data_IF_176701938257
#
_entry.id   IF_176701938257
#
_cell.length_a   1.000
_cell.length_b   1.000
_cell.length_c   1.000
_cell.angle_alpha   90.00
_cell.angle_beta   90.00
_cell.angle_gamma   90.00
#
_symmetry.space_group_name_H-M   'P 1'
#
loop_
_entity.id
_entity.type
_entity.pdbx_description
1 polymer ?
#
# COMPACT_ATOMS: atom_id res chain seq x y z
N UNK A 1 12.54 -3.28 1.59
CA UNK A 1 11.74 -4.11 0.46
C UNK A 1 10.69 -3.50 -0.35
N UNK A 2 11.03 -1.87 -0.50
CA UNK A 2 10.61 -0.77 -1.16
C UNK A 2 11.81 -0.77 -2.35
N UNK A 3 12.28 -1.30 -2.72
CA UNK A 3 13.69 -0.80 -3.99
C UNK A 3 13.60 -0.44 -5.07
N UNK A 4 14.18 0.33 -5.57
CA UNK A 4 14.28 0.94 -6.95
C UNK A 4 15.63 0.57 -7.25
N UNK A 5 16.39 0.40 -8.25
CA UNK A 5 17.81 0.50 -8.28
C UNK A 5 18.37 -0.06 -9.87
N UNK A 6 19.24 0.05 -10.33
CA UNK A 6 19.82 0.09 -11.66
C UNK A 6 20.58 -1.65 -11.49
N UNK A 7 20.48 -2.43 -12.71
CA UNK A 7 21.17 -3.45 -13.09
C UNK A 7 22.33 -3.24 -13.51
N UNK A 8 23.85 -3.59 -12.33
CA UNK A 8 24.79 -3.24 -12.55
C UNK A 8 25.36 -4.32 -13.03
N UNK A 9 24.90 -6.09 -12.88
CA UNK A 9 25.35 -7.46 -13.12
C UNK A 9 23.82 -7.94 -13.32
N UNK A 10 24.17 -9.05 -14.14
CA UNK A 10 22.95 -9.98 -14.30
C UNK A 10 23.69 -11.39 -14.39
N UNK A 11 22.52 -12.55 -14.41
CA UNK A 11 23.06 -13.82 -14.07
C UNK A 11 23.29 -14.33 -15.70
N UNK A 12 23.97 -15.45 -16.45
CA UNK A 12 23.82 -15.55 -17.69
C UNK A 12 22.75 -15.45 -18.72
N UNK A 13 21.79 -16.50 -17.88
CA UNK A 13 20.62 -17.07 -18.03
C UNK A 13 19.81 -16.14 -17.89
N UNK A 14 19.26 -14.67 -17.31
CA UNK A 14 18.87 -13.93 -17.51
C UNK A 14 18.52 -12.95 -19.35
N UNK A 15 17.52 -13.06 -19.97
CA UNK A 15 17.55 -12.22 -21.49
C UNK A 15 16.41 -11.11 -21.50
N UNK A 16 16.07 -11.61 -20.16
CA UNK A 16 14.74 -10.21 -20.15
C UNK A 16 14.99 -9.01 -19.49
N UNK A 17 16.44 -8.95 -18.75
CA UNK A 17 16.86 -7.58 -18.44
C UNK A 17 18.35 -7.50 -18.84
N UNK A 18 18.25 -6.11 -19.31
CA UNK A 18 20.13 -5.74 -19.64
C UNK A 18 20.18 -4.66 -18.18
N UNK A 19 21.97 -5.21 -18.24
CA UNK A 19 22.73 -4.29 -17.30
C UNK A 19 22.60 -2.73 -17.87
N UNK A 20 22.08 -1.98 -16.93
CA UNK A 20 21.57 -0.27 -16.95
C UNK A 20 20.02 -0.30 -16.99
N UNK A 21 19.22 -1.08 -16.62
CA UNK A 21 18.28 -1.06 -16.44
C UNK A 21 17.52 -0.92 -15.35
N UNK A 22 16.66 -0.09 -15.08
CA UNK A 22 15.86 0.65 -13.69
C UNK A 22 14.78 -0.84 -13.40
N UNK A 23 14.78 -1.05 -12.17
CA UNK A 23 13.99 -1.92 -12.27
C UNK A 23 13.98 -1.57 -10.45
N UNK A 24 12.86 -2.66 -9.70
CA UNK A 24 11.68 -2.36 -8.54
C UNK A 24 12.33 -3.93 -8.07
N UNK A 25 11.93 -3.90 -6.62
CA UNK A 25 11.75 -5.44 -6.39
C UNK A 25 11.09 -4.94 -4.75
N UNK A 26 9.91 -5.97 -5.14
CA UNK A 26 9.08 -5.73 -3.59
C UNK A 26 9.03 -7.34 -2.79
N UNK A 27 8.12 -7.08 -1.93
CA UNK A 27 8.21 -7.64 -0.78
C UNK A 27 8.27 -9.30 -0.98
N UNK A 28 8.01 -9.63 -2.03
CA UNK A 28 8.11 -11.12 -2.17
C UNK A 28 9.70 -11.43 -2.90
N UNK A 29 10.91 -11.96 -2.53
CA UNK A 29 12.11 -12.02 -3.20
C UNK A 29 11.74 -13.42 -4.43
N UNK A 30 11.30 -14.53 -3.94
CA UNK A 30 11.03 -15.35 -5.12
C UNK A 30 9.68 -16.05 -4.53
N UNK A 31 8.83 -16.77 -5.49
CA UNK A 31 8.10 -17.98 -5.36
C UNK A 31 8.11 -19.10 -5.96
N UNK A 32 7.44 -20.45 -5.55
CA UNK A 32 8.26 -21.45 -6.03
C UNK A 32 7.22 -21.70 -7.94
N UNK A 33 6.47 -20.77 -8.05
CA UNK A 33 5.32 -20.96 -9.40
C UNK A 33 4.58 -22.34 -9.57
N UNK A 34 4.67 -23.15 -8.84
CA UNK A 34 4.09 -24.31 -8.99
C UNK A 34 3.13 -25.05 -8.10
N UNK A 35 3.31 -24.37 -6.71
CA UNK A 35 1.90 -24.45 -5.88
C UNK A 35 0.83 -24.04 -6.27
N UNK A 36 -0.41 -24.31 -5.92
CA UNK A 36 -1.65 -23.89 -5.66
C UNK A 36 -2.05 -22.75 -6.15
N UNK A 37 -1.46 -22.14 -5.19
CA UNK A 37 -1.69 -20.79 -5.26
C UNK A 37 -0.81 -19.43 -6.18
N UNK A 38 0.40 -20.67 -6.60
CA UNK A 38 1.07 -19.64 -7.61
C UNK A 38 0.39 -19.88 -8.97
N UNK A 39 -0.06 -21.46 -9.14
CA UNK A 39 -1.06 -21.64 -10.44
C UNK A 39 -2.19 -20.81 -10.64
N UNK A 40 -2.82 -20.37 -9.39
CA UNK A 40 -4.10 -19.71 -9.34
C UNK A 40 -4.09 -17.92 -9.42
N UNK A 41 -2.95 -17.62 -9.79
CA UNK A 41 -2.39 -16.04 -9.67
C UNK A 41 -2.30 -15.75 -8.63
N UNK A 42 -2.28 -16.50 -7.29
CA UNK A 42 -1.63 -15.64 -5.97
C UNK A 42 -0.75 -16.01 -5.24
N UNK A 43 0.72 -16.04 -6.10
CA UNK A 43 1.93 -16.21 -5.91
C UNK A 43 2.17 -15.12 -4.46
N UNK A 44 1.46 -14.10 -3.80
CA UNK A 44 1.77 -13.67 -3.08
C UNK A 44 1.38 -14.31 -1.20
N UNK A 45 0.95 -15.66 -1.48
CA UNK A 45 0.44 -16.49 -0.62
C UNK A 45 1.24 -18.11 -0.90
N UNK A 46 2.19 -18.04 -1.48
CA UNK A 46 2.91 -19.13 -2.03
C UNK A 46 3.63 -19.05 -0.47
N UNK A 47 3.40 -20.63 0.03
CA UNK A 47 4.35 -21.37 1.21
C UNK A 47 5.86 -20.99 1.16
N UNK A 48 6.17 -21.39 -0.03
CA UNK A 48 7.42 -21.09 0.00
C UNK A 48 7.89 -19.80 -0.47
N UNK A 49 7.46 -18.59 -0.82
CA UNK A 49 7.96 -17.28 -0.89
C UNK A 49 9.07 -17.32 0.09
N UNK A 50 10.56 -16.62 -1.01
CA UNK A 50 11.20 -16.09 0.02
C UNK A 50 10.99 -14.50 0.21
N UNK A 51 10.92 -14.18 1.47
CA UNK A 51 10.89 -12.22 1.42
C UNK A 51 12.50 -11.91 1.80
N UNK A 52 12.15 -10.59 0.87
CA UNK A 52 13.11 -9.49 0.66
C UNK A 52 13.27 -9.05 1.87
N UNK A 53 14.50 -8.47 2.58
CA UNK A 53 15.05 -8.22 3.82
C UNK A 53 14.07 -8.35 5.04
N UNK A 54 13.70 -10.07 5.03
CA UNK A 54 13.86 -10.98 6.16
C UNK A 54 14.19 -12.27 6.05
N UNK A 55 14.32 -12.75 4.68
CA UNK A 55 14.77 -14.00 4.88
C UNK A 55 15.93 -13.87 3.60
N UNK A 56 16.38 -13.06 3.26
CA UNK A 56 17.54 -12.46 2.06
C UNK A 56 17.67 -10.99 2.73
N UNK A 57 18.74 -10.74 2.20
CA UNK A 57 19.44 -9.02 2.51
C UNK A 57 18.31 -8.09 1.75
N UNK A 58 18.04 -7.16 1.88
CA UNK A 58 16.71 -6.20 1.66
C UNK A 58 17.83 -5.16 1.15
N UNK A 59 17.52 -3.66 0.55
CA UNK A 59 17.31 -3.00 0.17
C UNK A 59 17.98 -1.46 0.82
N UNK A 60 18.88 -1.92 2.24
CA UNK A 60 19.31 -0.66 3.03
C UNK A 60 20.67 -1.03 3.03
N UNK A 61 20.71 -0.95 1.35
CA UNK A 61 22.62 -1.08 1.04
C UNK A 61 23.20 -0.60 -0.58
N UNK A 62 24.11 0.00 -1.18
CA UNK A 62 24.60 0.17 -2.34
C UNK A 62 24.02 -0.78 -3.12
N UNK A 63 24.24 -1.71 -2.85
CA UNK A 63 23.83 -3.41 -3.95
C UNK A 63 23.17 -4.00 -3.20
N UNK A 64 22.44 -4.85 -4.17
CA UNK A 64 21.60 -6.24 -3.41
C UNK A 64 21.79 -7.10 -4.50
N UNK A 65 21.12 -8.41 -4.68
CA UNK A 65 21.13 -9.35 -5.00
C UNK A 65 19.64 -9.67 -5.47
N UNK A 66 18.75 -9.90 -6.80
CA UNK A 66 17.51 -9.83 -7.16
C UNK A 66 17.42 -10.82 -7.85
N UNK A 67 15.87 -11.50 -7.86
CA UNK A 67 15.51 -12.88 -8.48
C UNK A 67 14.97 -12.29 -9.94
N UNK A 68 15.52 -12.46 -11.03
CA UNK A 68 15.46 -12.04 -12.55
C UNK A 68 13.85 -11.47 -12.42
N UNK A 69 13.09 -12.97 -12.29
CA UNK A 69 12.00 -13.20 -12.42
C UNK A 69 10.86 -12.52 -11.76
N UNK A 70 11.24 -11.42 -10.39
CA UNK A 70 10.86 -10.63 -9.17
C UNK A 70 11.42 -9.27 -9.74
N UNK A 71 12.33 -8.85 -10.00
CA UNK A 71 12.48 -7.51 -10.40
C UNK A 71 12.22 -7.21 -11.77
N UNK A 72 11.17 -6.01 -11.84
CA UNK A 72 9.90 -5.50 -12.54
C UNK A 72 10.72 -4.16 -12.98
N UNK A 73 10.38 -4.01 -14.27
CA UNK A 73 11.03 -2.94 -15.34
C UNK A 73 9.90 -1.56 -14.88
N UNK A 74 10.85 -0.13 -14.04
CA UNK A 74 10.13 0.58 -13.93
C UNK A 74 9.51 1.65 -15.06
N UNK A 75 8.57 2.94 -15.10
CA UNK A 75 8.40 3.22 -16.48
C UNK A 75 9.34 4.14 -16.52
N UNK A 76 9.82 4.64 -17.81
CA UNK A 76 10.84 5.99 -17.63
C UNK A 76 10.40 7.55 -17.10
N UNK A 77 9.17 7.52 -16.88
CA UNK A 77 8.55 8.91 -16.59
C UNK A 77 7.91 8.35 -15.04
N UNK A 78 8.81 8.15 -14.69
CA UNK A 78 8.28 8.00 -12.82
C UNK A 78 9.96 8.11 -12.78
N UNK A 79 10.58 8.46 -11.53
CA UNK A 79 11.43 8.96 -10.81
C UNK A 79 11.26 7.45 -9.56
N UNK A 80 12.95 7.21 -9.53
CA UNK A 80 13.03 6.36 -8.30
C UNK A 80 12.59 6.18 -7.15
N UNK A 81 12.64 8.05 -6.77
CA UNK A 81 11.76 8.15 -5.64
C UNK A 81 10.53 7.95 -5.49
N UNK A 82 9.49 8.07 -6.87
CA UNK A 82 8.47 7.86 -6.78
C UNK A 82 7.77 6.54 -6.51
N UNK A 83 8.26 6.07 -7.62
CA UNK A 83 8.39 4.08 -7.82
C UNK A 83 8.54 3.55 -6.51
N UNK A 84 9.59 3.66 -5.75
CA UNK A 84 10.28 3.06 -4.82
C UNK A 84 8.86 2.24 -3.66
N UNK A 85 8.35 3.34 -3.29
CA UNK A 85 7.00 2.80 -2.00
C UNK A 85 5.97 2.41 -2.90
N UNK A 86 5.95 2.22 -4.22
CA UNK A 86 4.78 1.99 -4.72
C UNK A 86 4.86 0.18 -4.65
N UNK A 87 6.41 -0.53 -4.48
CA UNK A 87 6.52 -1.58 -4.42
C UNK A 87 5.90 -2.88 -3.18
N UNK A 88 5.78 -1.58 -2.08
CA UNK A 88 4.83 -1.72 -1.16
C UNK A 88 3.78 -1.33 -0.87
N UNK A 89 3.76 -0.29 -0.17
CA UNK A 89 2.37 0.68 0.19
C UNK A 89 1.54 0.67 -1.20
N UNK A 90 1.74 0.77 -2.31
CA UNK A 90 0.88 1.27 -3.50
C UNK A 90 0.67 -0.23 -3.84
N UNK A 91 1.40 -1.16 -3.79
CA UNK A 91 0.91 -2.77 -3.71
C UNK A 91 -0.03 -3.36 -3.31
N UNK A 92 -0.38 -3.27 -1.46
CA UNK A 92 -0.62 -3.25 -0.34
C UNK A 92 -2.39 -3.03 -0.62
N UNK A 93 -2.25 -1.53 -1.30
CA UNK A 93 -3.65 -0.77 -1.07
C UNK A 93 -4.65 -1.06 -2.89
N UNK A 94 -3.96 -1.29 -3.49
CA UNK A 94 -4.19 -1.58 -4.74
C UNK A 94 -5.37 -2.82 -4.47
N UNK A 95 -4.24 -3.89 -4.37
CA UNK A 95 -4.55 -5.33 -3.65
C UNK A 95 -5.63 -5.44 -2.37
N UNK A 96 -5.47 -4.77 -1.35
CA UNK A 96 -6.90 -4.68 -0.43
C UNK A 96 -8.11 -4.08 -1.24
N UNK A 97 -7.86 -3.30 -2.02
CA UNK A 97 -9.35 -2.60 -2.75
C UNK A 97 -9.82 -3.22 -3.73
N UNK A 98 -8.82 -4.21 -4.60
CA UNK A 98 -9.32 -5.19 -5.53
C UNK A 98 -10.22 -6.22 -5.11
N UNK A 99 -9.56 -6.75 -3.81
CA UNK A 99 -10.34 -7.63 -3.16
C UNK A 99 -11.15 -7.18 -2.07
N UNK A 100 -11.17 -6.21 -1.72
CA UNK A 100 -12.76 -5.71 -1.17
C UNK A 100 -13.93 -5.27 -2.34
N UNK A 101 -13.65 -5.48 -3.36
CA UNK A 101 -14.57 -5.54 -4.54
C UNK A 101 -14.88 -4.39 -4.87
N UNK A 102 -14.14 -2.91 -4.79
CA UNK A 102 -14.14 -1.20 -5.09
C UNK A 102 -14.77 -1.35 -6.24
N UNK A 103 -15.57 -1.07 -6.70
CA UNK A 103 -16.46 -0.15 -7.88
C UNK A 103 -16.33 1.21 -8.24
N UNK A 104 -16.41 1.64 -9.45
CA UNK A 104 -17.61 2.83 -9.74
C UNK A 104 -18.44 3.20 -8.87
N UNK A 105 -19.13 4.49 -8.00
CA UNK A 105 -20.35 4.85 -7.60
C UNK A 105 -20.26 3.95 -6.38
N UNK A 106 -19.83 3.36 -5.59
CA UNK A 106 -19.11 2.92 -4.09
C UNK A 106 -18.94 4.27 -2.85
N UNK A 107 -19.39 4.10 -2.04
CA UNK A 107 -19.14 4.82 -1.05
C UNK A 107 -17.65 4.25 -0.49
N UNK A 108 -16.14 4.56 -0.30
CA UNK A 108 -15.77 4.19 -0.03
C UNK A 108 -14.21 4.53 1.11
N UNK A 109 -14.71 4.42 2.42
CA UNK A 109 -14.61 5.09 3.18
C UNK A 109 -12.48 4.86 4.03
N UNK A 110 -11.63 5.78 3.47
CA UNK A 110 -10.07 4.95 4.05
C UNK A 110 -9.68 5.60 5.80
N UNK A 111 -9.90 4.85 6.42
CA UNK A 111 -9.25 5.19 7.96
C UNK A 111 -8.08 5.09 7.85
N UNK A 112 -7.30 6.25 7.97
CA UNK A 112 -6.25 6.65 7.87
C UNK A 112 -5.08 6.79 7.02
N UNK A 113 -4.54 8.33 6.37
CA UNK A 113 -3.92 9.09 5.89
C UNK A 113 -2.37 8.86 5.53
N UNK A 114 -1.98 7.60 5.99
CA UNK A 114 -0.71 7.70 6.01
C UNK A 114 -0.43 7.21 5.04
N UNK A 115 0.98 6.80 5.13
CA UNK A 115 2.15 6.44 3.87
C UNK A 115 1.29 5.44 3.22
N UNK A 116 0.34 4.36 3.57
CA UNK A 116 -0.50 3.59 2.82
C UNK A 116 -1.71 4.49 1.95
N UNK A 117 -2.57 5.31 2.87
CA UNK A 117 -4.05 5.43 3.03
C UNK A 117 -4.28 7.07 1.77
N UNK A 118 -2.55 7.70 1.80
CA UNK A 118 -3.16 8.53 0.80
C UNK A 118 -2.72 7.92 -0.95
N UNK A 119 -2.42 7.03 -0.97
CA UNK A 119 -2.19 6.08 -2.15
C UNK A 119 -3.73 5.27 -2.09
N UNK A 120 -4.23 4.78 -1.14
CA UNK A 120 -5.53 3.64 -1.49
C UNK A 120 -6.81 4.93 -2.08
N UNK A 121 -6.40 6.22 -1.51
CA UNK A 121 -7.48 7.90 -1.53
C UNK A 121 -7.55 7.67 -3.44
N UNK A 122 -6.20 7.54 -3.71
CA UNK A 122 -6.22 7.98 -5.00
C UNK A 122 -6.33 6.74 -6.09
N UNK A 123 -6.56 5.15 -6.28
CA UNK A 123 -6.53 4.50 -6.79
C UNK A 123 -8.61 3.74 -6.22
N UNK A 124 -8.86 4.29 -4.95
CA UNK A 124 -9.99 4.25 -5.25
C UNK A 124 -11.16 5.62 -5.89
N UNK A 125 -10.40 6.35 -6.07
CA UNK A 125 -11.13 7.52 -6.50
C UNK A 125 -10.44 7.08 -8.05
N UNK A 126 -9.44 6.39 -8.84
CA UNK A 126 -9.36 6.19 -9.73
C UNK A 126 -9.85 5.03 -10.66
N UNK A 127 -10.20 4.45 -10.04
CA UNK A 127 -11.95 3.51 -9.97
C UNK A 127 -13.29 4.00 -9.97
N UNK A 128 -13.35 5.00 -9.68
CA UNK A 128 -14.60 6.00 -9.75
C UNK A 128 -15.67 5.66 -8.30
N UNK A 129 -14.57 5.38 -7.77
CA UNK A 129 -15.37 5.61 -6.24
C UNK A 129 -15.58 6.50 -5.40
N UNK A 130 -16.99 6.91 -5.12
CA UNK A 130 -16.75 8.04 -4.13
C UNK A 130 -15.99 7.98 -2.92
N UNK A 131 -14.81 8.51 -2.63
CA UNK A 131 -13.59 8.78 -1.49
C UNK A 131 -14.39 9.31 0.04
N UNK A 132 -14.68 8.90 0.64
CA UNK A 132 -14.22 9.62 2.46
C UNK A 132 -13.01 8.61 3.42
N UNK A 133 -12.07 10.23 3.32
CA UNK A 133 -10.87 10.04 4.04
C UNK A 133 -11.24 10.63 5.25
N UNK A 134 -10.65 9.20 6.37
CA UNK A 134 -10.78 9.53 7.80
C UNK A 134 -9.21 9.77 8.61
N UNK A 135 -9.08 10.58 9.11
CA UNK A 135 -8.20 10.79 10.08
C UNK A 135 -8.24 11.63 11.39
N UNK A 136 -7.11 11.75 12.12
CA UNK A 136 -7.47 12.44 13.49
C UNK A 136 -6.16 13.88 12.91
N UNK A 137 -5.74 13.38 11.72
CA UNK A 137 -4.71 14.82 11.72
C UNK A 137 -5.47 15.17 10.75
N UNK A 138 -5.68 17.02 11.08
CA UNK A 138 -5.76 17.84 9.68
C UNK A 138 -5.41 17.85 8.80
N UNK A 139 -4.00 17.96 8.65
CA UNK A 139 -3.23 18.07 7.52
C UNK A 139 -3.11 16.88 6.86
N UNK A 140 -3.16 15.86 7.57
CA UNK A 140 -3.43 14.47 6.48
C UNK A 140 -4.87 14.49 5.89
N UNK A 141 -5.87 15.19 6.55
CA UNK A 141 -6.88 15.48 5.94
C UNK A 141 -7.37 16.39 4.81
N UNK A 142 -6.33 17.61 4.70
CA UNK A 142 -6.37 18.35 3.83
C UNK A 142 -5.68 17.41 2.32
N UNK A 143 -4.66 17.23 2.79
CA UNK A 143 -4.00 16.16 1.44
C UNK A 143 -4.76 15.02 1.08
N UNK A 144 -5.69 14.89 1.82
CA UNK A 144 -6.93 13.73 1.19
C UNK A 144 -7.83 14.35 0.16
N UNK A 145 -8.04 15.69 0.62
CA UNK A 145 -8.86 16.43 0.23
C UNK A 145 -8.03 16.83 -1.57
N UNK A 146 -7.04 16.76 -1.61
CA UNK A 146 -6.06 17.57 -2.77
C UNK A 146 -5.68 16.20 -3.48
N UNK A 147 -5.78 14.82 -3.10
CA UNK A 147 -5.83 13.77 -3.52
C UNK A 147 -6.92 13.48 -4.20
N UNK A 148 -8.26 14.27 -4.00
CA UNK A 148 -9.46 13.91 -4.57
C UNK A 148 -10.25 13.04 -3.47
N UNK A 149 -10.39 13.25 -2.08
CA UNK A 149 -11.29 12.51 -1.29
C UNK A 149 -12.20 13.51 -1.50
N UNK A 150 -13.98 12.68 -1.94
CA UNK A 150 -15.18 13.49 -1.71
C UNK A 150 -15.22 14.38 -1.09
N UNK A 151 -15.25 13.47 1.04
CA UNK A 151 -14.96 13.87 1.92
C UNK A 151 -14.68 13.93 2.98
N UNK A 152 -13.75 14.66 3.70
CA UNK A 152 -12.64 14.28 4.35
C UNK A 152 -13.88 14.53 6.23
N UNK A 153 -13.23 13.56 6.87
CA UNK A 153 -13.88 13.68 8.42
C UNK A 153 -13.10 13.12 9.45
N UNK A 154 -13.03 13.81 10.39
CA UNK A 154 -12.41 13.39 11.81
C UNK A 154 -12.71 12.17 11.95
N UNK A 155 -11.71 11.23 12.19
CA UNK A 155 -12.08 10.43 12.94
C UNK A 155 -12.77 9.83 14.33
N UNK A 156 -11.61 10.78 15.23
CA UNK A 156 -12.48 10.83 16.77
C UNK A 156 -13.52 11.66 16.97
N UNK A 157 -14.70 12.30 16.02
CA UNK A 157 -15.36 13.26 16.12
C UNK A 157 -16.82 11.83 15.75
N UNK A 158 -17.79 11.83 17.35
CA UNK A 158 -18.24 11.21 17.27
C UNK A 158 -19.67 11.44 15.83
N UNK A 159 -19.83 13.17 16.18
CA UNK A 159 -20.80 13.53 15.52
C UNK A 159 -20.54 13.68 13.36
N UNK A 160 -19.05 13.63 13.02
CA UNK A 160 -18.95 13.17 11.90
C UNK A 160 -19.50 11.58 11.57
N UNK A 161 -19.09 10.50 12.47
CA UNK A 161 -19.11 9.40 11.99
C UNK A 161 -20.79 8.58 12.48
N UNK A 162 -21.56 10.08 13.38
CA UNK A 162 -22.86 9.19 13.15
C UNK A 162 -23.62 10.39 11.92
N UNK A 163 -23.33 11.39 11.10
CA UNK A 163 -23.52 11.59 10.05
C UNK A 163 -23.23 11.02 9.16
N UNK A 164 -21.91 10.27 9.16
CA UNK A 164 -21.84 9.27 7.58
C UNK A 164 -22.40 8.00 8.11
N UNK A 165 -22.72 7.04 8.99
CA UNK A 165 -23.48 6.28 9.50
C UNK A 165 -24.84 6.76 8.97
N UNK A 166 -25.49 8.09 9.52
CA UNK A 166 -26.96 8.25 9.09
C UNK A 166 -27.05 8.96 7.69
N UNK A 167 -25.86 9.14 6.94
CA UNK A 167 -26.18 8.87 5.35
C UNK A 167 -26.16 7.58 5.09
N UNK A 168 -26.33 6.68 5.44
CA UNK A 168 -26.38 5.32 4.68
C UNK A 168 -25.37 3.87 5.00
N UNK A 169 -23.99 4.87 5.79
CA UNK A 169 -22.72 4.34 5.94
C UNK A 169 -22.07 3.82 4.64
N UNK A 170 -20.95 2.97 4.45
CA UNK A 170 -19.71 2.56 3.19
C UNK A 170 -20.27 1.53 2.78
N UNK A 171 -19.73 0.93 1.79
CA UNK A 171 -19.75 -0.07 1.29
C UNK A 171 -18.44 -0.80 1.29
N UNK A 172 -17.29 -0.53 1.32
CA UNK A 172 -16.40 -0.50 1.91
C UNK A 172 -15.35 0.36 2.94
N UNK A 173 -14.85 -0.22 3.94
CA UNK A 173 -14.18 0.34 5.03
C UNK A 173 -12.47 -0.45 5.10
N UNK A 174 -11.72 0.51 4.26
CA UNK A 174 -10.12 0.05 4.43
C UNK A 174 -9.78 1.14 5.51
N UNK A 175 -8.74 0.14 6.53
CA UNK A 175 -8.55 0.51 7.44
C UNK A 175 -6.82 -0.07 7.28
N UNK A 176 -6.37 1.61 7.32
CA UNK A 176 -4.68 1.76 6.53
C UNK A 176 -3.84 2.06 8.13
N UNK A 177 -4.63 2.58 9.39
CA UNK A 177 -4.13 2.91 10.52
C UNK A 177 -3.69 1.71 11.52
N UNK A 178 -2.91 1.25 12.19
CA UNK A 178 -2.59 0.00 12.75
C UNK A 178 -3.52 0.52 14.57
N UNK A 179 -3.84 1.44 14.51
CA UNK A 179 -5.09 1.12 15.80
C UNK A 179 -5.99 0.77 15.88
N UNK A 180 -6.46 -0.12 16.84
CA UNK A 180 -7.43 -0.98 16.83
C UNK A 180 -8.81 0.14 16.95
N UNK A 181 -8.79 1.25 17.28
CA UNK A 181 -10.20 2.05 17.35
C UNK A 181 -10.18 1.98 16.32
N UNK A 182 -9.38 2.50 15.51
CA UNK A 182 -9.80 2.73 13.66
C UNK A 182 -10.87 2.00 13.35
N UNK A 183 -10.35 0.34 13.48
CA UNK A 183 -11.11 -0.91 12.97
C UNK A 183 -12.89 -0.97 13.67
N UNK A 184 -12.88 -0.55 14.91
CA UNK A 184 -13.86 -0.50 15.64
C UNK A 184 -14.96 0.69 15.17
N UNK A 185 -14.53 1.82 14.78
CA UNK A 185 -15.03 3.01 13.90
C UNK A 185 -15.63 2.48 12.81
N UNK A 186 -14.42 1.85 11.92
CA UNK A 186 -14.74 1.49 10.66
C UNK A 186 -16.38 0.46 10.38
N UNK A 187 -15.79 -0.91 11.39
CA UNK A 187 -16.88 -1.09 11.18
C UNK A 187 -18.74 -0.50 11.86
N UNK A 188 -18.56 0.20 12.53
CA UNK A 188 -20.09 0.99 12.89
C UNK A 188 -20.35 1.48 11.30
N UNK A 189 -19.11 1.87 10.78
CA UNK A 189 -19.61 2.99 9.08
C UNK A 189 -19.71 2.12 8.35
N UNK A 190 -20.09 0.32 8.36
CA UNK A 190 -20.14 -0.30 7.29
C UNK A 190 -22.10 0.21 7.04
N UNK A 191 -22.48 0.02 5.77
CA UNK A 191 -23.68 -0.04 5.19
C UNK A 191 -23.97 -1.79 5.29
N UNK A 192 -25.15 -2.25 5.14
CA UNK A 192 -25.43 -3.69 5.27
C UNK A 192 -25.23 -4.49 3.68
N UNK A 193 -24.65 -5.66 3.98
CA UNK A 193 -23.50 -6.08 2.92
C UNK A 193 -22.07 -5.67 2.82
N UNK A 194 -21.64 -4.64 3.72
CA UNK A 194 -20.72 -4.13 3.88
C UNK A 194 -19.03 -4.71 4.06
N UNK A 195 -18.27 -4.10 3.39
CA UNK A 195 -16.54 -4.61 3.61
C UNK A 195 -15.94 -4.27 4.27
N UNK A 196 -15.29 -5.12 5.42
CA UNK A 196 -14.45 -3.92 6.24
C UNK A 196 -12.90 -4.69 5.88
N UNK A 197 -12.30 -4.39 5.21
CA UNK A 197 -10.89 -4.40 4.25
C UNK A 197 -9.64 -3.93 5.64
N UNK A 198 -8.97 -5.31 5.97
CA UNK A 198 -8.04 -5.17 6.80
C UNK A 198 -6.32 -4.89 6.34
N UNK A 199 -5.89 -4.23 6.73
CA UNK A 199 -4.74 -3.82 6.29
C UNK A 199 -3.39 -3.11 7.22
N UNK A 200 -4.00 -2.56 7.99
CA UNK A 200 -3.07 -1.89 9.35
C UNK A 200 -3.25 -3.44 10.23
N UNK A 201 -1.82 -3.19 10.83
CA UNK A 201 -1.20 -4.04 11.53
C UNK A 201 -1.49 -3.73 13.27
N UNK A 202 -2.80 -3.52 13.86
CA UNK A 202 -2.91 -3.15 15.32
C UNK A 202 -1.77 -4.56 15.64
N UNK A 203 -0.99 -4.21 17.04
CA UNK A 203 -0.20 -5.03 17.88
C UNK A 203 -1.13 -5.92 18.74
N UNK A 204 -2.53 -5.34 18.97
CA UNK A 204 -3.57 -5.80 20.08
C UNK A 204 -4.23 -7.04 18.89
N UNK A 205 -4.33 -8.00 19.59
CA UNK A 205 -6.02 -8.59 18.74
C UNK A 205 -7.23 -8.12 18.63
N UNK A 206 -7.83 -7.95 16.88
CA UNK A 206 -8.60 -7.48 16.83
C UNK A 206 -10.13 -8.30 17.04
N UNK A 207 -11.18 -8.18 17.70
CA UNK A 207 -12.72 -8.35 18.35
C UNK A 207 -13.85 -7.85 17.41
N UNK A 208 -14.32 -8.52 16.35
CA UNK A 208 -15.67 -8.02 17.05
C UNK A 208 -17.19 -8.71 16.98
N UNK A 209 -18.00 -7.88 16.99
CA UNK A 209 -19.36 -8.49 17.89
C UNK A 209 -20.47 -9.70 16.93
N UNK A 210 -20.06 -10.51 17.00
CA UNK A 210 -20.64 -11.23 16.39
C UNK A 210 -22.46 -10.96 15.90
N UNK A 211 -22.47 -10.33 16.87
CA UNK A 211 -24.50 -9.74 16.28
C UNK A 211 -24.51 -8.94 15.36
N UNK A 212 -23.47 -7.81 15.28
CA UNK A 212 -23.19 -6.84 14.38
C UNK A 212 -22.86 -7.21 12.97
N UNK A 213 -21.66 -8.30 13.07
CA UNK A 213 -21.52 -8.88 11.74
C UNK A 213 -22.81 -9.64 11.15
N UNK A 214 -23.38 -10.75 11.91
CA UNK A 214 -24.62 -11.20 11.59
C UNK A 214 -25.77 -10.48 10.91
N UNK A 215 -25.80 -9.05 12.04
CA UNK A 215 -27.00 -7.92 11.52
C UNK A 215 -26.74 -6.88 10.72
N UNK A 216 -25.57 -6.81 9.71
CA UNK A 216 -25.91 -6.13 8.80
C UNK A 216 -24.94 -7.29 7.48
N UNK A 217 -24.76 -8.62 7.72
CA UNK A 217 -23.98 -9.71 6.97
C UNK A 217 -22.64 -8.67 6.41
N UNK A 218 -22.18 -8.41 7.56
CA UNK A 218 -20.78 -8.08 7.07
C UNK A 218 -19.40 -8.60 6.91
N UNK A 219 -18.55 -8.47 5.50
CA UNK A 219 -17.95 -9.20 4.74
C UNK A 219 -16.19 -9.00 5.87
N UNK A 220 -15.70 -9.17 7.00
CA UNK A 220 -13.86 -9.31 6.99
C UNK A 220 -13.40 -10.15 5.69
N UNK A 221 -12.43 -8.85 5.37
CA UNK A 221 -11.43 -8.99 4.24
C UNK A 221 -9.58 -8.88 4.65
N UNK A 222 -9.01 -9.38 4.97
CA UNK A 222 -7.20 -9.35 4.46
C UNK A 222 -6.82 -9.32 3.04
N UNK A 223 -5.82 -8.66 3.36
CA UNK A 223 -4.83 -8.43 1.96
C UNK A 223 -3.61 -8.16 2.29
N UNK A 224 -2.51 -8.88 2.10
CA UNK A 224 -1.16 -10.07 1.76
C UNK A 224 -0.35 -9.11 0.54
N UNK A 225 0.30 -8.10 0.88
CA UNK A 225 0.73 -6.97 0.17
C UNK A 225 0.39 -7.48 -1.42
N UNK A 226 0.92 -7.94 -2.34
CA UNK A 226 0.28 -8.43 -3.79
C UNK A 226 1.13 -9.44 -4.81
N UNK A 227 0.29 -8.87 -5.77
CA UNK A 227 1.59 -10.25 -6.96
C UNK A 227 2.07 -9.56 -7.70
N UNK A 228 3.09 -10.09 -8.55
CA UNK A 228 3.88 -9.00 -10.00
C UNK A 228 2.44 -8.28 -10.72
N UNK A 229 1.70 -9.04 -10.83
CA UNK A 229 0.47 -8.64 -11.94
C UNK A 229 0.18 -7.14 -11.34
N UNK A 230 -0.43 -7.20 -10.22
CA UNK A 230 -0.86 -5.97 -9.15
C UNK A 230 0.34 -5.03 -9.10
N UNK A 231 1.13 -5.61 -9.14
CA UNK A 231 2.31 -4.39 -9.24
C UNK A 231 2.54 -3.55 -10.27
N UNK A 232 2.44 -4.72 -11.72
CA UNK A 232 2.19 -3.80 -12.95
C UNK A 232 1.52 -3.00 -13.28
N UNK A 233 -0.13 -3.44 -12.78
CA UNK A 233 -1.34 -2.70 -12.74
C UNK A 233 -0.97 -1.42 -11.88
N UNK A 234 -0.21 -1.07 -10.83
CA UNK A 234 0.25 0.17 -9.78
C UNK A 234 1.68 0.69 -10.68
N UNK A 235 2.26 0.26 -11.42
CA UNK A 235 3.06 1.21 -11.81
C UNK A 235 2.63 1.83 -13.31
N UNK A 236 1.74 0.92 -13.84
CA UNK A 236 1.10 1.50 -15.03
C UNK A 236 0.20 3.14 -14.56
N UNK A 237 -0.60 2.59 -13.52
CA UNK A 237 -1.52 3.86 -13.59
C UNK A 237 -0.70 4.92 -12.64
N UNK A 238 0.52 4.57 -11.99
CA UNK A 238 1.50 5.37 -11.91
C UNK A 238 2.15 6.59 -12.61
N UNK A 239 2.54 5.82 -14.12
CA UNK A 239 2.97 6.35 -14.94
C UNK A 239 1.84 6.76 -16.09
N UNK A 240 0.82 6.70 -15.76
CA UNK A 240 -0.55 7.48 -16.54
C UNK A 240 -0.80 8.21 -15.69
N UNK A 241 -0.46 8.91 -14.33
CA UNK A 241 -0.52 10.09 -13.87
C UNK A 241 -1.33 9.73 -12.68
N UNK A 242 -2.33 8.77 -12.60
CA UNK A 242 -3.31 8.76 -11.71
C UNK A 242 -3.10 8.28 -10.20
N UNK A 243 -1.75 8.17 -10.24
CA UNK A 243 -1.25 7.69 -8.88
C UNK A 243 0.24 8.41 -8.48
N UNK A 244 0.24 9.16 -7.65
CA UNK A 244 1.56 9.78 -7.23
C UNK A 244 1.99 9.61 -5.62
N UNK A 245 2.82 9.11 -4.98
CA UNK A 245 3.49 8.85 -3.76
C UNK A 245 3.71 10.54 -3.29
N UNK A 246 3.54 10.63 -2.33
CA UNK A 246 3.94 11.88 -1.65
C UNK A 246 5.36 11.43 -0.58
N UNK A 247 6.58 12.03 -1.16
CA UNK A 247 7.68 11.09 -1.12
C UNK A 247 8.67 12.24 -0.02
N UNK A 248 9.79 12.22 0.68
CA UNK A 248 11.06 13.00 1.61
C UNK A 248 11.91 12.12 1.05
N UNK A 249 12.98 12.69 0.36
CA UNK A 249 14.12 11.75 0.04
C UNK A 249 15.14 12.19 1.58
N UNK A 250 15.78 11.50 1.87
CA UNK A 250 16.90 11.09 3.05
C UNK A 250 17.95 10.18 2.62
N UNK A 251 19.18 10.85 2.75
CA UNK A 251 20.62 9.98 3.04
C UNK A 251 20.38 8.48 4.00
N UNK A 252 20.64 7.34 3.40
CA UNK A 252 20.19 6.30 3.76
C UNK A 252 21.45 6.33 5.22
N UNK A 253 22.37 6.94 5.50
CA UNK A 253 23.18 7.57 6.75
C UNK A 253 21.91 7.64 7.76
N UNK A 254 21.10 8.48 7.41
CA UNK A 254 19.94 9.07 8.55
C UNK A 254 18.49 7.54 8.58
N UNK A 255 18.96 6.93 8.21
CA UNK A 255 17.83 5.80 8.69
C UNK A 255 17.50 5.77 10.16
N UNK A 256 18.11 5.93 11.09
CA UNK A 256 17.65 5.79 12.58
C UNK A 256 17.19 7.39 12.48
N UNK A 257 17.36 8.48 12.43
CA UNK A 257 16.80 9.12 12.49
C UNK A 257 15.39 9.49 11.76
N UNK A 258 15.27 8.96 10.66
CA UNK A 258 14.06 8.77 9.63
C UNK A 258 13.11 7.40 10.99
N UNK A 259 13.64 6.62 11.52
CA UNK A 259 12.74 5.83 12.31
C UNK A 259 12.17 6.46 13.21
N UNK A 260 13.13 7.61 14.25
CA UNK A 260 12.54 7.95 15.12
C UNK A 260 11.46 8.80 14.69
N UNK A 261 11.67 9.92 13.82
CA UNK A 261 10.35 10.47 13.42
C UNK A 261 9.08 9.54 13.15
N UNK A 262 9.62 8.38 12.75
CA UNK A 262 8.50 7.41 12.35
C UNK A 262 7.75 7.00 13.58
N UNK A 263 7.95 7.27 14.32
CA UNK A 263 7.76 6.66 15.88
C UNK A 263 7.16 7.44 16.54
N UNK A 264 7.29 8.97 16.63
CA UNK A 264 6.77 10.32 17.14
C UNK A 264 5.80 10.57 15.92
N UNK A 265 5.48 9.97 14.67
CA UNK A 265 4.13 9.56 13.88
C UNK A 265 4.55 11.21 13.21
N UNK A 266 6.00 11.53 12.93
CA UNK A 266 5.95 12.92 12.26
C UNK A 266 6.29 13.07 10.29
N UNK A 267 5.94 11.71 10.07
CA UNK A 267 6.10 11.62 8.60
C UNK A 267 4.67 11.55 8.05
N UNK A 268 4.58 12.65 6.77
CA UNK A 268 3.41 12.55 6.60
C UNK A 268 3.83 11.62 4.57
N UNK A 269 3.17 11.01 3.86
CA UNK A 269 3.38 10.21 3.05
C UNK A 269 4.62 9.46 3.33
N UNK A 270 5.61 9.08 2.58
CA UNK A 270 6.82 8.27 2.62
C UNK A 270 8.25 9.00 2.61
N UNK A 271 9.11 8.38 3.24
CA UNK A 271 10.66 8.34 3.29
C UNK A 271 11.50 7.76 2.56
N UNK A 272 11.94 8.28 1.32
CA UNK A 272 12.50 7.37 0.42
C UNK A 272 14.40 7.52 0.81
N UNK A 273 14.93 6.38 1.00
CA UNK A 273 16.73 6.70 1.57
C UNK A 273 17.34 6.50 0.09
N UNK A 274 18.38 7.25 -0.06
CA UNK A 274 19.34 7.19 -1.32
C UNK A 274 20.34 6.73 -0.87
N UNK A 275 20.70 5.25 -1.27
CA UNK A 275 22.33 4.89 -1.19
C UNK A 275 23.07 5.30 -1.59
N UNK A 276 24.18 5.52 -1.49
CA UNK A 276 25.54 6.10 -1.29
C UNK A 276 25.95 5.70 -3.02
N UNK A 277 25.46 4.64 -3.62
CA UNK A 277 25.84 4.20 -5.07
C UNK A 277 25.70 4.97 -6.14
N UNK A 278 24.68 5.34 -6.33
CA UNK A 278 24.59 6.80 -7.43
C UNK A 278 25.63 7.50 -7.91
N UNK A 279 26.87 7.96 -7.26
CA UNK A 279 28.26 8.48 -7.63
C UNK A 279 29.26 7.84 -8.91
N UNK A 280 28.99 6.36 -8.92
CA UNK A 280 29.89 5.77 -9.71
C UNK A 280 29.25 5.00 -10.88
N UNK A 281 28.29 4.91 -10.70
CA UNK A 281 27.18 4.66 -12.59
C UNK A 281 28.05 6.05 -13.36
N UNK A 282 28.82 5.85 -14.09
CA UNK A 282 29.45 6.68 -15.60
C UNK A 282 29.22 5.13 -16.55
#
# INVERSE_FOLDING_TARGET
HEVVGRVVQRGANVTHLAVGDRVGVAWNYSTCGTCEACREGMENLCRKAVITGVMVDGGYADFMVARASHALPIPENLSSEEAAPLFCAGLTVYRALKRAGVSAGQKVAIFGVGGLGHLAVQIARAWGAEVIALDLDPAKLALAKELGAAQTLNAGSADDIKALRKAGGVHVAVVTSAAKAAYDTALKCLRPDGVLSVVGLPSEPLSFPALTLVGIEARIIASSVGTRDDMRAVLQMAAAGQLRCITETQPLAEVNAVFERMRRGQISGRVVLRCCGGQHAH
#
